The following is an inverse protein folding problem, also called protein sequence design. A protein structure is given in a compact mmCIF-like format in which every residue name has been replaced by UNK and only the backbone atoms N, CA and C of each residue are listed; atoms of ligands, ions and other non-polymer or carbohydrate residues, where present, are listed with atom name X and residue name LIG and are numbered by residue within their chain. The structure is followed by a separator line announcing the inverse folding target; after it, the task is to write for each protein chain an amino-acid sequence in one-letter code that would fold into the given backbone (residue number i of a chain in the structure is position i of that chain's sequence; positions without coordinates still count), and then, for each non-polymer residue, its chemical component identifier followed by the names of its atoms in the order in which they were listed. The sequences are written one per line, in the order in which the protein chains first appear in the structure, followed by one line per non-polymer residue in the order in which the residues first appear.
data_IF_896545411286
#
_entry.id   IF_896545411286
#
_cell.length_a   1.000
_cell.length_b   1.000
_cell.length_c   1.000
_cell.angle_alpha   90.00
_cell.angle_beta   90.00
_cell.angle_gamma   90.00
#
_symmetry.space_group_name_H-M   'P 1'
#
loop_
_entity.id
_entity.type
_entity.pdbx_description
1 polymer ?
#
# COMPACT_ATOMS: atom_id res chain seq x y z
N UNK A 1 6.66 22.68 -17.87
CA UNK A 1 7.82 21.86 -17.90
C UNK A 1 8.02 20.74 -18.69
N UNK A 2 8.67 19.95 -18.77
CA UNK A 2 8.79 18.94 -19.36
C UNK A 2 7.55 17.59 -19.19
N UNK A 3 7.02 17.35 -20.30
CA UNK A 3 6.26 15.94 -19.86
C UNK A 3 7.02 14.68 -19.16
N UNK A 4 5.99 14.33 -17.84
CA UNK A 4 7.37 13.62 -17.05
C UNK A 4 7.08 12.43 -17.71
N UNK A 5 8.71 11.71 -17.34
CA UNK A 5 8.49 10.47 -17.91
C UNK A 5 8.87 9.11 -16.91
N UNK A 6 7.79 8.52 -16.54
CA UNK A 6 7.50 7.27 -15.08
C UNK A 6 8.40 6.09 -15.35
N UNK A 7 8.81 6.11 -14.21
CA UNK A 7 9.40 4.25 -14.17
C UNK A 7 8.59 3.56 -13.04
N UNK A 8 7.50 2.36 -13.35
CA UNK A 8 6.90 1.99 -12.57
C UNK A 8 7.33 0.75 -12.04
N UNK A 9 7.77 0.44 -10.69
CA UNK A 9 8.49 -0.60 -10.28
C UNK A 9 7.78 -1.04 -8.86
N UNK A 10 7.51 -2.11 -9.17
CA UNK A 10 7.13 -3.35 -8.59
C UNK A 10 7.70 -4.73 -7.90
N UNK A 11 8.24 -4.58 -6.29
CA UNK A 11 8.21 -5.46 -5.49
C UNK A 11 7.61 -6.48 -5.68
N UNK A 12 7.41 -7.42 -6.50
CA UNK A 12 6.62 -8.48 -6.77
C UNK A 12 7.10 -10.07 -6.02
N UNK A 13 7.17 -10.48 -4.54
CA UNK A 13 7.48 -11.48 -3.72
C UNK A 13 6.91 -12.82 -4.56
N UNK A 14 7.70 -13.79 -4.99
CA UNK A 14 6.89 -15.31 -5.36
C UNK A 14 6.94 -15.08 -6.98
N UNK A 15 7.09 -13.57 -7.36
CA UNK A 15 6.29 -13.49 -8.69
C UNK A 15 4.65 -13.62 -9.07
N UNK A 16 4.12 -13.28 -7.39
CA UNK A 16 2.56 -13.28 -7.52
C UNK A 16 2.45 -11.78 -7.57
N UNK A 17 1.42 -11.46 -8.65
CA UNK A 17 0.42 -10.11 -8.54
C UNK A 17 -0.98 -10.22 -8.63
N UNK A 18 -1.96 -9.61 -7.66
CA UNK A 18 -3.04 -9.99 -7.16
C UNK A 18 -3.88 -9.02 -8.48
N UNK A 19 -5.32 -9.88 -8.84
CA UNK A 19 -6.35 -9.70 -9.72
C UNK A 19 -6.02 -7.85 -9.54
N UNK A 20 -6.58 -7.24 -8.39
CA UNK A 20 -6.96 -5.53 -7.99
C UNK A 20 -5.50 -4.69 -8.73
N UNK A 21 -4.02 -5.15 -8.40
CA UNK A 21 -2.77 -4.81 -8.96
C UNK A 21 -3.18 -4.68 -10.61
N UNK A 22 -3.36 -6.01 -11.01
CA UNK A 22 -3.34 -5.70 -12.85
C UNK A 22 -4.22 -5.07 -13.48
N UNK A 23 -5.78 -5.03 -12.41
CA UNK A 23 -6.66 -4.43 -13.34
C UNK A 23 -6.39 -2.74 -13.18
N UNK A 24 -5.39 -2.10 -11.56
CA UNK A 24 -5.05 -0.96 -12.17
C UNK A 24 -4.14 -0.49 -12.66
N UNK A 25 -3.54 -1.27 -13.00
CA UNK A 25 -1.61 -1.24 -13.55
C UNK A 25 -2.34 -1.21 -15.18
N UNK A 26 -3.55 -1.74 -15.73
CA UNK A 26 -4.25 -1.86 -17.43
C UNK A 26 -4.77 -0.49 -17.23
N UNK A 27 -5.90 -0.01 -16.30
CA UNK A 27 -6.34 1.45 -16.43
C UNK A 27 -5.40 2.36 -16.14
N UNK A 28 -4.24 2.04 -15.31
CA UNK A 28 -3.12 3.39 -15.33
C UNK A 28 -2.66 3.46 -16.20
N UNK A 29 -1.76 2.75 -17.15
CA UNK A 29 -1.51 2.26 -18.13
C UNK A 29 -2.11 3.21 -19.95
N UNK A 30 -3.37 3.28 -19.87
CA UNK A 30 -4.26 3.70 -20.47
C UNK A 30 -4.63 5.16 -20.08
N UNK A 31 -4.50 5.44 -19.06
CA UNK A 31 -4.44 6.60 -18.32
C UNK A 31 -3.03 7.78 -19.24
N UNK A 32 -2.17 7.06 -18.83
CA UNK A 32 -0.44 7.59 -19.10
C UNK A 32 -0.23 7.53 -20.62
N UNK A 33 -0.23 6.33 -21.00
CA UNK A 33 -1.25 6.83 -22.91
C UNK A 33 -1.84 8.11 -23.20
N UNK A 34 -3.05 7.90 -22.35
CA UNK A 34 -3.86 9.49 -22.70
C UNK A 34 -3.34 10.56 -22.88
N UNK A 35 -2.46 10.77 -21.56
CA UNK A 35 -1.81 11.75 -21.17
C UNK A 35 -0.27 12.28 -22.08
N UNK A 36 0.05 10.90 -22.79
CA UNK A 36 1.16 11.25 -23.61
C UNK A 36 2.42 11.24 -22.44
N UNK A 37 2.07 10.03 -21.62
CA UNK A 37 3.13 10.54 -20.51
C UNK A 37 3.92 9.07 -20.89
N UNK A 38 5.32 9.04 -21.07
CA UNK A 38 6.04 7.91 -21.32
C UNK A 38 6.70 7.13 -20.13
N UNK A 39 6.66 5.56 -20.09
CA UNK A 39 6.56 4.79 -18.53
C UNK A 39 6.87 3.78 -19.23
N UNK A 40 7.82 3.12 -18.35
CA UNK A 40 8.45 1.64 -18.43
C UNK A 40 8.23 1.23 -17.21
N UNK A 41 8.10 -0.75 -17.38
CA UNK A 41 7.87 -1.17 -15.80
C UNK A 41 8.84 -2.20 -15.75
N UNK A 42 9.19 -1.81 -14.22
CA UNK A 42 10.41 -3.10 -13.89
C UNK A 42 9.57 -3.59 -12.59
N UNK A 43 9.60 -4.78 -12.53
CA UNK A 43 9.68 -5.75 -11.52
C UNK A 43 10.63 -6.84 -10.88
N UNK A 44 10.30 -7.18 -9.63
CA UNK A 44 11.90 -8.08 -9.22
C UNK A 44 10.97 -9.00 -8.00
N UNK A 45 11.23 -10.41 -8.04
CA UNK A 45 10.93 -10.90 -7.39
C UNK A 45 12.48 -11.10 -6.14
N UNK A 46 12.29 -10.44 -5.03
CA UNK A 46 13.25 -11.31 -4.01
C UNK A 46 12.23 -11.28 -2.40
N UNK A 47 13.20 -11.61 -1.46
CA UNK A 47 12.69 -11.64 -0.29
C UNK A 47 12.35 -10.44 0.90
N UNK A 48 13.75 -9.38 0.41
CA UNK A 48 13.95 -8.66 1.14
C UNK A 48 13.60 -7.51 0.52
N UNK A 49 12.29 -6.87 1.59
CA UNK A 49 11.79 -5.64 0.73
C UNK A 49 12.37 -4.68 0.26
N UNK A 50 12.88 -4.07 1.44
CA UNK A 50 14.18 -2.90 2.22
C UNK A 50 15.54 -3.19 0.35
N UNK A 51 15.35 -4.26 0.36
CA UNK A 51 16.75 -4.30 -0.34
C UNK A 51 16.01 -4.04 -1.80
N UNK A 52 14.63 -4.94 -2.27
CA UNK A 52 14.25 -4.96 -3.25
C UNK A 52 13.81 -3.25 -3.73
N UNK A 53 13.58 -2.38 -2.90
CA UNK A 53 12.92 -1.25 -3.13
C UNK A 53 14.58 -0.71 -3.55
N UNK A 54 15.89 -0.74 -2.66
CA UNK A 54 16.99 -0.21 -3.34
C UNK A 54 17.32 -0.27 -4.50
N UNK A 55 17.33 -2.26 -4.76
CA UNK A 55 17.63 -2.01 -6.34
C UNK A 55 16.51 -1.65 -7.27
N UNK A 56 15.04 -0.99 -6.90
CA UNK A 56 14.39 -0.75 -7.96
C UNK A 56 14.57 1.12 -7.96
N UNK A 57 14.91 1.70 -7.31
CA UNK A 57 15.67 3.34 -6.81
C UNK A 57 16.38 3.80 -7.71
N UNK A 58 17.77 2.31 -7.09
CA UNK A 58 18.78 2.56 -8.30
C UNK A 58 18.99 2.23 -9.23
N UNK A 59 18.23 1.25 -9.58
CA UNK A 59 18.45 0.69 -11.41
C UNK A 59 17.88 2.56 -12.01
N UNK A 60 16.16 3.08 -11.10
CA UNK A 60 15.55 4.11 -12.01
C UNK A 60 16.83 5.24 -12.04
N UNK A 61 17.66 5.21 -10.70
CA UNK A 61 17.50 6.54 -10.57
C UNK A 61 19.22 6.67 -11.54
N UNK A 62 19.80 5.78 -11.72
CA UNK A 62 21.34 5.49 -12.61
C UNK A 62 21.27 4.81 -13.85
N UNK A 63 20.34 4.57 -14.13
CA UNK A 63 20.48 3.60 -15.64
C UNK A 63 18.80 4.07 -16.20
N UNK A 64 18.25 4.77 -16.01
CA UNK A 64 16.97 5.58 -16.74
C UNK A 64 17.53 6.98 -16.55
N UNK A 65 16.46 7.53 -17.64
CA UNK A 65 16.25 9.06 -17.59
C UNK A 65 14.92 9.48 -16.95
N UNK A 66 14.07 8.26 -16.66
CA UNK A 66 12.86 8.77 -16.40
C UNK A 66 12.84 9.47 -15.22
N UNK A 67 12.00 10.47 -15.08
CA UNK A 67 11.68 11.74 -13.67
C UNK A 67 11.25 11.17 -12.72
N UNK A 68 10.38 10.44 -12.66
CA UNK A 68 9.82 9.86 -11.85
C UNK A 68 9.71 8.21 -11.37
N UNK A 69 9.78 8.08 -10.52
CA UNK A 69 9.75 6.27 -9.95
C UNK A 69 8.45 6.66 -8.70
N UNK A 70 7.44 5.88 -10.23
CA UNK A 70 6.11 4.62 -9.21
C UNK A 70 6.45 3.64 -8.45
N UNK A 71 6.65 3.58 -6.79
CA UNK A 71 6.19 2.06 -6.50
C UNK A 71 4.94 2.02 -6.31
N UNK A 72 4.56 0.71 -6.63
CA UNK A 72 3.15 0.07 -6.36
C UNK A 72 3.53 -1.30 -6.45
N UNK A 73 3.11 -1.90 -5.27
CA UNK A 73 3.21 -3.47 -4.16
C UNK A 73 2.18 -4.02 -5.46
N UNK A 74 2.44 -5.38 -5.23
CA UNK A 74 1.80 -6.30 -6.36
C UNK A 74 0.35 -6.88 -5.72
N UNK A 75 0.11 -6.33 -4.61
CA UNK A 75 -1.39 -6.48 -3.63
C UNK A 75 -1.90 -5.49 -3.42
N UNK A 76 -1.96 -4.21 -4.61
CA UNK A 76 -2.29 -3.10 -4.47
C UNK A 76 -3.56 -2.77 -5.14
N UNK A 77 -4.59 -2.39 -5.20
CA UNK A 77 -5.60 -2.06 -6.17
C UNK A 77 -6.03 -0.26 -5.76
N UNK A 78 -5.93 0.26 -7.21
CA UNK A 78 -6.33 1.67 -6.70
C UNK A 78 -6.87 2.28 -7.85
N UNK A 79 -7.77 3.53 -8.23
CA UNK A 79 -7.95 3.94 -9.59
C UNK A 79 -6.74 4.68 -10.29
N UNK A 80 -7.28 4.43 -11.56
CA UNK A 80 -6.25 5.46 -12.40
C UNK A 80 -6.16 6.58 -11.98
N UNK A 81 -6.81 7.62 -12.15
CA UNK A 81 -6.73 8.91 -11.30
C UNK A 81 -6.15 9.58 -10.44
N UNK A 82 -5.78 8.62 -9.03
CA UNK A 82 -5.00 9.16 -8.23
C UNK A 82 -3.20 9.24 -8.60
N UNK A 83 -2.77 8.58 -9.44
CA UNK A 83 -1.60 8.83 -10.32
C UNK A 83 -1.35 9.88 -11.51
N UNK A 84 -2.40 10.08 -11.56
CA UNK A 84 -2.81 11.28 -12.55
C UNK A 84 -2.79 12.82 -11.11
N UNK A 85 -3.17 12.61 -10.60
CA UNK A 85 -3.19 13.62 -9.48
C UNK A 85 -2.31 13.66 -8.36
N UNK A 86 -1.18 13.02 -8.33
CA UNK A 86 -0.31 12.93 -7.56
C UNK A 86 1.00 13.65 -8.52
N UNK A 87 1.27 13.51 -10.05
CA UNK A 87 1.63 13.68 -10.96
C UNK A 87 1.12 15.09 -11.08
N UNK A 88 0.20 16.10 -11.04
CA UNK A 88 -0.08 17.15 -11.37
C UNK A 88 0.05 17.67 -9.91
N UNK A 89 -0.08 17.16 -8.60
CA UNK A 89 0.30 17.97 -7.35
C UNK A 89 1.99 18.40 -7.47
N UNK A 90 3.03 17.72 -8.09
CA UNK A 90 4.40 17.87 -8.85
C UNK A 90 4.72 17.86 -7.42
N UNK A 91 4.40 17.47 -6.44
CA UNK A 91 5.83 17.49 -5.02
C UNK A 91 6.78 16.47 -4.93
N UNK A 92 7.85 16.34 -4.55
CA UNK A 92 9.42 15.90 -4.62
C UNK A 92 8.91 14.11 -4.05
N UNK A 93 7.75 13.97 -3.06
CA UNK A 93 7.30 12.39 -2.39
C UNK A 93 6.13 13.07 -1.89
N UNK A 94 5.12 11.69 -2.85
CA UNK A 94 3.63 11.42 -2.74
C UNK A 94 3.38 10.48 -2.23
N UNK A 95 2.92 9.94 -1.68
CA UNK A 95 2.30 8.68 -1.23
C UNK A 95 0.82 8.66 -1.27
N UNK A 96 0.11 7.34 -1.21
CA UNK A 96 -1.02 7.17 -0.63
C UNK A 96 -1.44 6.55 0.59
N UNK A 97 -2.16 7.08 1.07
CA UNK A 97 -3.25 6.33 2.39
C UNK A 97 -3.55 5.01 2.11
N UNK A 98 -3.52 3.66 2.48
CA UNK A 98 -3.77 2.92 2.14
C UNK A 98 -4.24 1.83 3.67
N UNK A 99 -5.22 1.14 3.48
CA UNK A 99 -5.47 0.38 4.81
C UNK A 99 -4.93 -0.97 5.14
N UNK A 100 -4.08 -0.86 6.34
CA UNK A 100 -3.27 -2.08 6.56
C UNK A 100 -4.06 -3.27 6.30
N UNK A 101 -3.57 -4.77 6.32
CA UNK A 101 -4.03 -5.77 6.02
C UNK A 101 -4.23 -6.67 7.19
N UNK A 102 -5.20 -5.77 8.07
CA UNK A 102 -6.07 -6.18 9.38
C UNK A 102 -7.27 -5.89 10.14
N UNK A 103 -8.40 -6.64 10.40
CA UNK A 103 -9.31 -6.18 10.99
C UNK A 103 -9.60 -6.23 12.43
N UNK A 104 -9.99 -5.33 13.09
CA UNK A 104 -10.60 -5.05 14.48
C UNK A 104 -11.50 -5.78 14.69
N UNK A 105 -11.88 -6.95 14.34
CA UNK A 105 -13.45 -7.16 14.46
C UNK A 105 -14.52 -7.04 15.87
N UNK A 106 -13.25 -7.43 17.10
CA UNK A 106 -14.38 -6.07 18.14
C UNK A 106 -14.57 -4.55 18.09
N UNK A 107 -13.55 -3.99 17.31
CA UNK A 107 -13.82 -2.36 16.91
C UNK A 107 -15.19 -2.66 15.99
N UNK A 108 -14.80 -2.83 14.60
CA UNK A 108 -16.13 -3.32 13.76
C UNK A 108 -17.11 -3.62 14.76
N UNK A 109 -17.80 -4.71 15.72
CA UNK A 109 -18.57 -4.80 16.19
C UNK A 109 -18.82 -3.81 17.37
N UNK A 110 -18.34 -2.77 18.00
CA UNK A 110 -18.77 -2.02 19.00
C UNK A 110 -19.09 -1.08 18.08
N UNK A 111 -18.59 -0.16 16.58
CA UNK A 111 -19.13 0.98 15.92
C UNK A 111 -20.45 0.31 15.21
N UNK A 112 -20.61 -1.20 14.86
CA UNK A 112 -22.09 -1.07 14.07
C UNK A 112 -22.87 -1.44 14.96
N UNK A 113 -22.71 -1.48 16.36
CA UNK A 113 -23.99 -1.18 17.43
C UNK A 113 -24.31 0.45 17.33
N UNK A 114 -23.39 1.16 17.20
CA UNK A 114 -23.47 2.72 16.84
C UNK A 114 -24.05 3.11 15.91
N UNK A 115 -23.46 2.53 14.70
CA UNK A 115 -24.09 3.02 13.25
C UNK A 115 -24.66 2.16 12.87
N UNK A 116 -25.72 2.08 12.21
CA UNK A 116 -26.32 1.17 11.69
C UNK A 116 -25.78 0.64 10.35
N UNK A 117 -25.05 1.44 9.65
CA UNK A 117 -24.73 0.93 8.34
C UNK A 117 -22.94 0.18 8.88
N UNK A 118 -22.86 -1.06 8.49
CA UNK A 118 -21.76 -1.81 8.81
C UNK A 118 -20.41 -1.71 7.82
N UNK A 119 -21.18 -1.24 7.01
CA UNK A 119 -20.12 -0.92 5.76
C UNK A 119 -19.39 0.10 6.14
N UNK A 120 -19.95 1.32 6.86
CA UNK A 120 -19.12 2.71 7.11
C UNK A 120 -18.57 1.76 8.22
N UNK A 121 -18.98 0.93 9.49
CA UNK A 121 -18.44 0.51 10.82
C UNK A 121 -16.77 0.08 10.44
N UNK A 122 -16.93 -0.78 9.65
CA UNK A 122 -15.93 -1.53 9.13
C UNK A 122 -14.80 -0.42 8.64
N UNK A 123 -15.21 0.66 7.66
CA UNK A 123 -14.28 1.59 7.27
C UNK A 123 -13.73 2.67 8.32
N UNK A 124 -14.51 2.94 9.26
CA UNK A 124 -14.35 3.26 10.47
C UNK A 124 -13.07 2.23 11.38
N UNK A 125 -13.40 0.96 11.73
CA UNK A 125 -12.07 0.67 12.19
C UNK A 125 -10.94 0.40 11.74
N UNK A 126 -10.65 0.52 10.24
CA UNK A 126 -9.57 0.06 9.19
C UNK A 126 -8.50 0.95 9.89
N UNK A 127 -7.15 -0.09 10.42
CA UNK A 127 -6.28 0.83 10.61
C UNK A 127 -5.64 1.47 9.29
N UNK A 128 -4.91 2.51 9.08
CA UNK A 128 -4.18 2.57 7.52
C UNK A 128 -2.67 2.52 8.13
N UNK A 129 -1.86 2.26 6.73
CA UNK A 129 -0.54 2.19 6.72
C UNK A 129 0.27 4.08 6.79
N UNK A 130 0.39 5.05 7.84
CA UNK A 130 0.11 6.07 7.99
C UNK A 130 0.67 6.64 9.30
N UNK A 131 2.20 7.53 8.99
CA UNK A 131 2.18 8.21 10.68
C UNK A 131 1.70 9.56 10.46
N UNK A 132 1.15 9.93 11.37
CA UNK A 132 0.43 11.69 11.39
C UNK A 132 1.33 12.11 12.11
N UNK A 133 1.09 13.27 11.05
CA UNK A 133 2.42 14.60 11.51
C UNK A 133 1.27 15.25 13.06
N UNK A 134 1.90 16.03 14.06
CA UNK A 134 1.56 16.73 14.62
C UNK A 134 1.25 18.63 14.46
N UNK A 135 -0.47 18.62 13.81
CA UNK A 135 -0.61 19.93 13.20
C UNK A 135 -0.74 19.97 11.45
N UNK A 136 -0.60 18.48 11.06
CA UNK A 136 -0.83 17.99 9.97
C UNK A 136 -2.26 19.24 9.13
N UNK A 137 -1.15 19.80 7.76
CA UNK A 137 -2.08 20.12 6.98
C UNK A 137 -2.51 19.65 5.85
N UNK A 138 -3.80 20.36 5.03
CA UNK A 138 -4.38 20.26 4.13
C UNK A 138 -3.68 20.93 3.00
N UNK A 139 -2.91 20.52 1.82
CA UNK A 139 -2.34 20.94 0.44
C UNK A 139 -3.33 22.72 0.26
N UNK A 140 -2.77 23.32 0.28
CA UNK A 140 -3.73 25.10 -0.57
C UNK A 140 -3.94 24.47 -1.79
N UNK A 141 -5.85 24.35 -1.80
CA UNK A 141 -6.36 24.44 -3.08
C UNK A 141 -6.38 22.67 -3.38
N UNK A 142 -5.66 22.10 -2.66
CA UNK A 142 -5.71 20.27 -3.01
C UNK A 142 -5.64 19.64 -1.56
N UNK A 143 -7.36 19.64 -1.18
CA UNK A 143 -7.58 18.89 0.05
C UNK A 143 -7.31 17.41 0.37
N UNK A 144 -7.20 16.84 -0.74
CA UNK A 144 -7.20 15.71 -1.03
C UNK A 144 -6.13 14.80 -0.36
N UNK A 145 -4.87 15.70 -0.57
CA UNK A 145 -3.36 15.80 -0.25
C UNK A 145 -3.39 16.27 1.61
N UNK A 146 -2.30 15.54 2.47
CA UNK A 146 -2.46 15.65 3.92
C UNK A 146 -0.86 16.09 3.53
N UNK A 147 -0.31 16.27 4.35
CA UNK A 147 1.26 16.78 4.88
C UNK A 147 1.36 15.39 5.99
N UNK A 148 2.19 14.65 6.36
CA UNK A 148 2.31 13.57 7.04
C UNK A 148 3.73 13.20 7.56
N UNK A 149 3.80 12.73 8.55
CA UNK A 149 5.29 12.59 9.13
C UNK A 149 5.91 11.43 8.16
N UNK A 150 5.09 10.08 7.43
CA UNK A 150 5.57 9.11 7.13
C UNK A 150 4.45 8.44 6.34
N UNK A 151 4.43 8.06 5.35
CA UNK A 151 3.42 6.90 4.49
C UNK A 151 3.75 5.81 4.36
N UNK A 152 3.18 5.10 3.49
CA UNK A 152 3.79 3.40 3.37
C UNK A 152 4.31 3.51 1.69
N UNK A 153 4.99 2.50 1.24
CA UNK A 153 5.49 2.51 0.01
C UNK A 153 4.92 1.69 -0.77
N UNK A 154 3.74 1.45 -0.74
CA UNK A 154 2.85 0.44 -1.63
C UNK A 154 2.08 1.09 -2.87
N UNK A 155 2.34 2.47 -2.61
CA UNK A 155 1.90 3.43 -3.73
C UNK A 155 2.82 4.91 -3.31
N UNK A 156 3.93 5.03 -4.11
CA UNK A 156 4.47 5.91 -3.69
C UNK A 156 5.37 6.71 -4.78
N UNK A 157 5.05 7.79 -4.89
CA UNK A 157 5.80 9.07 -6.18
C UNK A 157 6.68 9.32 -5.64
N UNK A 158 7.99 9.19 -6.52
CA UNK A 158 9.06 10.15 -6.14
C UNK A 158 10.02 10.44 -7.26
N UNK A 159 10.07 11.93 -6.84
CA UNK A 159 10.88 12.57 -8.08
C UNK A 159 12.35 12.72 -7.93
N UNK A 160 13.12 12.93 -9.07
CA UNK A 160 14.68 12.88 -8.90
C UNK A 160 15.01 13.43 -7.54
N UNK A 161 14.66 14.87 -7.19
CA UNK A 161 14.93 15.83 -6.55
C UNK A 161 14.66 15.27 -5.01
N UNK A 162 13.84 14.70 -4.91
CA UNK A 162 14.09 13.63 -3.55
C UNK A 162 15.57 13.40 -3.29
N UNK A 163 16.11 12.36 -4.00
CA UNK A 163 17.16 11.33 -3.94
C UNK A 163 18.29 12.31 -4.58
N UNK A 164 18.25 13.17 -5.14
CA UNK A 164 19.33 13.97 -5.22
C UNK A 164 19.67 15.04 -3.60
N UNK A 165 18.22 15.10 -3.34
CA UNK A 165 18.55 15.82 -1.74
C UNK A 165 18.94 14.72 -1.13
N UNK A 166 18.57 13.74 -1.35
CA UNK A 166 19.02 12.66 0.03
C UNK A 166 20.55 12.31 0.07
N UNK A 167 20.86 12.01 -1.68
CA UNK A 167 22.36 11.86 -1.78
C UNK A 167 23.54 13.01 -1.04
N UNK A 168 23.20 14.19 -1.46
CA UNK A 168 23.65 15.42 -1.01
C UNK A 168 23.62 15.68 0.89
N UNK A 169 22.34 15.44 1.11
CA UNK A 169 22.43 15.48 2.74
C UNK A 169 23.44 14.33 3.30
N UNK A 170 23.27 13.19 2.52
CA UNK A 170 23.48 12.06 2.94
C UNK A 170 24.69 10.58 2.49
N UNK A 171 25.64 11.69 1.80
CA UNK A 171 26.22 10.35 0.65
C UNK A 171 26.81 8.94 1.40
N UNK A 172 26.84 8.46 2.24
CA UNK A 172 26.85 7.37 2.75
C UNK A 172 25.69 6.27 2.78
N UNK A 173 24.73 6.89 2.16
CA UNK A 173 23.70 5.60 1.73
C UNK A 173 23.74 5.19 0.13
N UNK A 174 24.45 5.91 -0.21
CA UNK A 174 25.66 5.20 -1.59
C UNK A 174 26.31 4.14 -1.33
N UNK A 175 26.11 3.12 -1.75
CA UNK A 175 26.96 2.41 -0.83
C UNK A 175 27.49 1.05 -2.39
N UNK A 176 28.69 1.78 -2.81
CA UNK A 176 29.69 1.03 -3.59
C UNK A 176 30.09 -0.55 -2.99
N UNK A 177 29.65 -0.79 -2.25
CA UNK A 177 30.08 -2.34 -1.91
C UNK A 177 29.18 -3.41 -2.05
N UNK A 178 27.76 -2.90 -2.44
CA UNK A 178 26.64 -3.82 -2.27
C UNK A 178 26.61 -4.64 -3.34
N UNK A 179 28.09 -4.61 -4.68
CA UNK A 179 28.12 -5.14 -5.70
C UNK A 179 28.46 -6.55 -5.21
N UNK A 180 29.22 -6.82 -3.88
CA UNK A 180 29.84 -7.85 -3.49
C UNK A 180 28.95 -9.01 -2.22
N UNK A 181 27.47 -8.46 -1.43
CA UNK A 181 26.94 -8.48 -1.21
C UNK A 181 25.67 -9.06 -1.67
N UNK A 182 24.82 -8.42 -2.69
CA UNK A 182 23.09 -8.25 -3.17
C UNK A 182 23.34 -8.94 -4.21
N UNK A 183 22.66 -10.37 -5.06
CA UNK A 183 22.53 -10.75 -6.01
C UNK A 183 21.92 -9.50 -7.06
N UNK A 184 20.96 -8.60 -6.06
CA UNK A 184 20.38 -7.71 -7.07
C UNK A 184 21.51 -7.00 -7.65
N UNK A 185 22.19 -6.62 -6.82
CA UNK A 185 23.04 -4.87 -6.75
C UNK A 185 24.53 -5.34 -8.54
N UNK A 186 24.38 -6.92 -9.43
CA UNK A 186 25.61 -7.46 -10.24
C UNK A 186 25.85 -6.34 -11.50
N UNK A 187 24.45 -5.79 -11.85
CA UNK A 187 24.41 -5.18 -12.94
C UNK A 187 24.28 -3.46 -12.21
N UNK A 188 24.53 -3.20 -10.98
CA UNK A 188 24.83 -1.70 -10.86
C UNK A 188 25.73 -1.25 -10.40
N UNK A 189 26.53 -0.03 -10.18
CA UNK A 189 27.71 0.52 -9.75
C UNK A 189 27.59 0.66 -8.94
N UNK A 190 26.78 1.01 -8.11
CA UNK A 190 26.22 1.17 -6.12
C UNK A 190 25.05 0.82 -6.17
N UNK A 191 24.40 0.54 -5.13
CA UNK A 191 23.31 0.65 -4.35
C UNK A 191 22.95 1.72 -3.82
N UNK A 192 21.94 2.16 -3.85
CA UNK A 192 21.02 4.03 -2.93
C UNK A 192 20.25 2.96 -1.85
N UNK A 193 21.05 3.07 -0.54
CA UNK A 193 20.40 2.35 0.44
C UNK A 193 19.00 3.39 1.50
N UNK A 194 18.57 3.51 0.50
CA UNK A 194 17.23 4.73 0.86
C UNK A 194 16.35 4.42 1.78
N UNK A 195 16.33 2.97 1.68
CA UNK A 195 14.86 2.13 2.56
C UNK A 195 16.05 1.47 3.43
N UNK A 196 16.98 1.47 3.87
CA UNK A 196 17.43 0.62 4.93
C UNK A 196 16.80 1.25 5.89
N UNK A 197 16.46 -0.02 7.20
CA UNK A 197 16.15 0.31 8.20
C UNK A 197 16.62 0.76 9.05
N UNK A 198 16.02 2.24 9.98
CA UNK A 198 16.76 3.18 10.62
C UNK A 198 16.22 3.14 11.99
N UNK A 199 17.01 2.69 13.11
CA UNK A 199 16.91 3.21 14.33
C UNK A 199 16.74 4.61 15.09
N UNK A 200 16.06 5.15 15.14
CA UNK A 200 15.55 6.33 15.92
C UNK A 200 14.67 6.67 17.33
N UNK A 201 15.41 7.16 18.23
CA UNK A 201 15.10 6.79 19.65
C UNK A 201 15.20 5.57 20.23
N UNK A 202 15.59 4.51 19.97
CA UNK A 202 15.63 3.25 20.26
C UNK A 202 15.06 2.40 19.43
N UNK A 203 13.63 3.50 18.61
CA UNK A 203 12.67 2.48 18.21
C UNK A 203 12.98 2.21 16.54
N UNK A 204 12.76 0.92 16.33
CA UNK A 204 12.97 0.56 14.84
C UNK A 204 12.16 1.02 13.68
N UNK A 205 12.29 1.93 12.77
CA UNK A 205 11.37 2.02 11.75
C UNK A 205 10.81 0.86 10.45
N UNK A 206 10.50 0.90 10.28
CA UNK A 206 10.11 -0.01 8.84
C UNK A 206 10.60 0.39 7.52
N UNK A 207 11.24 0.19 6.33
CA UNK A 207 11.82 0.35 5.25
C UNK A 207 11.10 2.03 4.98
N UNK A 208 10.05 1.34 4.55
CA UNK A 208 9.30 2.71 3.95
C UNK A 208 8.99 4.21 5.28
N UNK A 209 8.83 4.30 5.92
CA UNK A 209 9.02 5.06 7.35
C UNK A 209 10.63 5.36 7.76
N UNK A 210 11.61 5.00 6.86
CA UNK A 210 12.98 4.95 7.18
C UNK A 210 13.22 6.27 6.07
N UNK A 211 12.62 5.50 4.44
CA UNK A 211 12.93 6.69 4.05
C UNK A 211 12.09 7.62 4.27
N UNK A 212 10.87 8.02 4.12
CA UNK A 212 10.08 9.39 5.02
C UNK A 212 11.21 10.01 5.89
N UNK A 213 11.65 9.39 6.75
CA UNK A 213 12.56 10.09 7.82
C UNK A 213 13.60 10.26 7.62
N UNK A 214 14.38 10.00 6.14
CA UNK A 214 15.77 10.28 5.33
C UNK A 214 15.45 11.82 4.82
N UNK A 215 14.71 11.71 3.73
CA UNK A 215 13.11 12.81 3.05
C UNK A 215 13.79 13.94 4.28
N UNK A 216 12.39 13.41 5.64
CA UNK A 216 12.35 14.32 6.30
C UNK A 216 13.00 15.03 7.17
N UNK A 217 13.88 14.37 8.02
CA UNK A 217 14.95 15.20 8.68
C UNK A 217 16.09 15.13 8.39
N UNK A 218 16.31 14.14 7.00
CA UNK A 218 17.82 14.80 6.71
C UNK A 218 17.54 15.44 5.82
N UNK A 219 16.87 15.63 4.90
CA UNK A 219 16.94 16.46 3.88
C UNK A 219 15.82 18.15 4.05
N UNK A 220 14.64 18.15 5.07
CA UNK A 220 14.47 18.77 5.45
C UNK A 220 12.64 18.94 4.29
N UNK A 221 12.43 17.64 3.77
CA UNK A 221 11.60 17.93 3.08
C UNK A 221 10.34 17.42 3.39
N UNK A 222 8.97 17.40 2.12
CA UNK A 222 7.44 17.51 2.81
C UNK A 222 7.66 16.03 2.35
N UNK A 223 6.43 15.10 3.16
CA UNK A 223 6.32 14.29 2.59
C UNK A 223 4.41 14.45 2.80
N UNK A 224 3.71 14.42 1.59
CA UNK A 224 2.68 13.94 1.11
C UNK A 224 2.23 13.06 1.07
N UNK A 225 0.58 12.99 1.39
CA UNK A 225 -0.04 11.64 0.78
C UNK A 225 -1.35 11.86 0.83
N UNK A 226 -2.28 11.34 -0.45
CA UNK A 226 -3.25 11.54 -1.14
C UNK A 226 -4.10 10.41 -0.27
N UNK A 227 -5.98 11.09 0.19
CA UNK A 227 -6.52 10.56 1.17
C UNK A 227 -7.75 9.81 0.58
N UNK A 228 -8.06 10.87 -0.29
CA UNK A 228 -9.07 10.79 -1.05
C UNK A 228 -10.21 9.65 -2.12
N UNK A 229 -8.95 8.95 -2.05
CA UNK A 229 -9.42 7.57 -3.00
C UNK A 229 -9.47 6.18 -2.28
N UNK A 230 -10.50 5.48 -2.71
CA UNK A 230 -10.25 4.31 -2.07
C UNK A 230 -8.93 3.33 -2.62
N UNK A 231 -8.44 2.85 -1.64
CA UNK A 231 -7.43 2.07 -2.20
C UNK A 231 -7.60 0.19 -1.52
N UNK A 232 -7.38 -0.62 -2.38
CA UNK A 232 -7.62 -1.56 -2.10
C UNK A 232 -6.28 -2.32 -1.64
N UNK A 233 -5.54 -2.94 -0.35
CA UNK A 233 -4.24 -3.71 0.15
C UNK A 233 -4.51 -5.16 0.11
N UNK A 234 -4.71 -5.85 -0.60
CA UNK A 234 -4.89 -7.65 -0.36
C UNK A 234 -3.85 -7.93 0.22
N UNK A 235 -4.52 -9.12 1.27
CA UNK A 235 -3.68 -9.96 2.52
C UNK A 235 -4.47 -11.46 2.44
N UNK A 236 -4.14 -12.55 3.11
CA UNK A 236 -4.53 -13.77 2.83
C UNK A 236 -5.24 -13.45 4.37
N UNK A 237 -6.21 -14.02 4.30
CA UNK A 237 -7.07 -14.15 5.93
C UNK A 237 -7.42 -15.93 6.08
N UNK A 238 -7.51 -16.10 7.25
CA UNK A 238 -7.27 -17.44 7.64
C UNK A 238 -8.86 -17.48 7.90
N UNK A 239 -9.96 -18.85 7.64
CA UNK A 239 -11.50 -18.54 8.09
C UNK A 239 -11.31 -19.86 8.66
N UNK A 240 -11.75 -19.28 10.13
CA UNK A 240 -11.97 -20.97 10.74
C UNK A 240 -13.23 -20.51 11.65
N UNK A 241 -14.04 -21.58 11.18
CA UNK A 241 -15.07 -21.87 12.04
C UNK A 241 -15.93 -22.83 12.54
N UNK A 242 -16.74 -22.87 13.52
CA UNK A 242 -17.37 -24.24 13.74
C UNK A 242 -18.81 -24.00 13.33
N UNK A 243 -19.45 -24.77 12.92
CA UNK A 243 -20.55 -25.06 12.05
C UNK A 243 -21.69 -24.86 13.41
N UNK A 244 -21.22 -25.92 14.05
CA UNK A 244 -21.79 -25.98 15.11
C UNK A 244 -22.23 -24.32 16.26
N UNK A 245 -21.10 -23.89 16.00
CA UNK A 245 -21.34 -22.17 16.16
C UNK A 245 -22.15 -21.58 15.72
N UNK A 246 -22.95 -21.17 14.12
CA UNK A 246 -23.43 -21.05 13.66
C UNK A 246 -25.14 -21.23 13.82
N UNK A 247 -25.63 -22.59 14.20
CA UNK A 247 -26.37 -23.42 14.58
C UNK A 247 -26.82 -22.77 16.12
N UNK A 248 -25.97 -22.42 16.40
CA UNK A 248 -26.08 -21.62 18.37
C UNK A 248 -26.79 -20.83 17.93
N UNK A 249 -26.48 -19.34 16.70
CA UNK A 249 -26.72 -18.23 16.75
C UNK A 249 -27.81 -17.73 16.31
N UNK A 250 -28.80 -18.69 15.87
CA UNK A 250 -29.73 -18.52 15.20
C UNK A 250 -31.05 -18.41 15.76
N UNK A 251 -31.83 -17.79 15.69
CA UNK A 251 -33.49 -17.48 16.39
C UNK A 251 -34.33 -18.99 15.94
N UNK A 252 -33.89 -20.13 14.71
CA UNK A 252 -34.84 -21.03 14.30
C UNK A 252 -34.25 -22.39 14.56
N UNK A 253 -33.71 -22.37 15.31
CA UNK A 253 -32.55 -23.88 15.60
C UNK A 253 -32.22 -24.01 16.92
N UNK A 254 -32.98 -24.99 17.49
CA UNK A 254 -32.53 -25.51 19.15
C UNK A 254 -31.69 -26.18 19.39
N UNK A 255 -30.64 -26.08 19.91
CA UNK A 255 -29.38 -26.61 19.69
C UNK A 255 -29.33 -27.38 21.46
N UNK A 256 -29.76 -28.22 21.75
CA UNK A 256 -30.23 -29.08 22.89
C UNK A 256 -29.07 -29.97 22.99
N UNK A 257 -28.61 -30.00 24.39
CA UNK A 257 -27.37 -30.65 24.94
C UNK A 257 -28.19 -31.46 25.95
N UNK A 258 -28.08 -33.18 25.52
CA UNK A 258 -29.04 -34.28 26.48
C UNK A 258 -27.92 -34.83 26.15
N UNK A 259 -27.40 -35.51 27.78
CA UNK A 259 -26.41 -36.17 28.23
C UNK A 259 -25.15 -36.41 27.28
N UNK A 260 -24.83 -35.20 27.35
CA UNK A 260 -23.20 -34.57 27.43
C UNK A 260 -23.24 -34.92 25.78
N UNK A 261 -23.82 -35.39 24.58
CA UNK A 261 -23.93 -35.28 23.62
C UNK A 261 -24.75 -33.87 22.95
N UNK A 262 -24.17 -33.67 21.86
CA UNK A 262 -25.21 -32.05 21.04
C UNK A 262 -26.17 -32.83 19.76
N UNK A 263 -27.81 -32.31 20.00
CA UNK A 263 -28.56 -32.85 19.47
C UNK A 263 -29.09 -31.68 18.67
N UNK A 264 -29.64 -31.61 17.37
CA UNK A 264 -29.80 -30.47 16.48
C UNK A 264 -31.10 -31.20 16.41
N UNK A 265 -32.35 -29.94 16.93
CA UNK A 265 -33.83 -30.33 17.04
C UNK A 265 -33.90 -28.85 15.82
N UNK A 266 -34.62 -29.16 15.02
CA UNK A 266 -35.09 -28.10 13.82
C UNK A 266 -35.15 -28.44 12.30
N UNK A 267 -36.31 -28.27 11.72
CA UNK A 267 -36.06 -28.12 10.44
C UNK A 267 -35.08 -27.10 9.55
N UNK A 268 -34.18 -27.27 8.87
CA UNK A 268 -33.15 -26.20 8.14
C UNK A 268 -34.23 -25.70 7.42
N UNK A 269 -34.68 -24.50 7.26
CA UNK A 269 -35.32 -23.97 6.55
C UNK A 269 -34.59 -24.00 5.02
N UNK A 270 -34.56 -24.22 4.11
CA UNK A 270 -33.73 -24.17 3.08
C UNK A 270 -34.73 -22.75 2.65
N UNK A 271 -33.75 -21.45 2.23
CA UNK A 271 -33.51 -20.30 2.11
C UNK A 271 -33.51 -20.48 0.73
N UNK A 272 -34.38 -19.86 -0.38
CA UNK A 272 -34.39 -19.77 -1.77
C UNK A 272 -33.06 -19.28 -2.67
N UNK A 273 -32.00 -20.10 -2.91
CA UNK A 273 -30.74 -19.79 -3.16
C UNK A 273 -31.02 -18.54 -4.42
N UNK A 274 -30.56 -17.26 -3.80
CA UNK A 274 -30.92 -16.14 -4.59
C UNK A 274 -29.80 -15.82 -6.06
N UNK A 275 -30.70 -16.53 -7.55
CA UNK A 275 -30.40 -16.24 -8.51
C UNK A 275 -29.38 -15.09 -8.90
N UNK A 276 -28.50 -14.84 -9.21
CA UNK A 276 -27.65 -13.86 -9.86
C UNK A 276 -28.24 -12.85 -10.78
N UNK A 277 -28.86 -11.73 -10.34
CA UNK A 277 -29.54 -10.90 -11.35
C UNK A 277 -28.20 -10.57 -12.33
N UNK A 278 -28.00 -11.43 -13.47
CA UNK A 278 -27.31 -10.43 -14.76
C UNK A 278 -28.15 -9.46 -15.48
N UNK A 279 -27.74 -7.96 -14.95
CA UNK A 279 -27.92 -7.30 -15.97
C UNK A 279 -27.11 -6.84 -17.25
N UNK A 280 -27.95 -7.27 -18.18
CA UNK A 280 -26.81 -6.72 -19.43
C UNK A 280 -26.98 -5.36 -19.72
#
# INVERSE_FOLDING_TARGET
MPTPKIMIATPAYGEVFYTPYVSSMLSLTRVLQKRRIDFAFNAISYSEIAESRNYLLTHWYDKTDASHLLFVDADMGFPAALIGEMLDFGQPLVGAVYPKRALDVKRVAQLAAEDKDAAHAVAKAQDFVLRSRRGARAAPGQPGFLEVEACGSGLLLIQRACIDGMLKAMPEISDTRAKTTSPLAKNLDRLIRAFDVLFVNGMRLSEDFSFCHRWRHGCKGEVWASIAHEITHIGLHRFTGRYLEKLSGGSDQVVERRDGKTVVTGRLKSGPLSRPTTKH
#
